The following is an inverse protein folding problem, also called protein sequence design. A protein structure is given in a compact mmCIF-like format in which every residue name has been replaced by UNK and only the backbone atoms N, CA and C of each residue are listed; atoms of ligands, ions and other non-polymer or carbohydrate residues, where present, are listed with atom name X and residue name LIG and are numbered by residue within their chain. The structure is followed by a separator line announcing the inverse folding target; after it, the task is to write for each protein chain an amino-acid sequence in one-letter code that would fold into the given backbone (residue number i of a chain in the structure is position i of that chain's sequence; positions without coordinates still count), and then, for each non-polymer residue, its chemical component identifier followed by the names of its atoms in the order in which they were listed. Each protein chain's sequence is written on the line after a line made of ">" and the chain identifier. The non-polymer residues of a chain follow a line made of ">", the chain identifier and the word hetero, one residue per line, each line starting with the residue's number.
data_IF_724028634367
#
_entry.id   IF_724028634367
#
_cell.length_a   1.000
_cell.length_b   1.000
_cell.length_c   1.000
_cell.angle_alpha   90.00
_cell.angle_beta   90.00
_cell.angle_gamma   90.00
#
_symmetry.space_group_name_H-M   'P 1'
#
loop_
_entity.id
_entity.type
_entity.pdbx_description
1 polymer ?
#
# COMPACT_ATOMS: atom_id res chain seq x y z
N UNK A 1 24.57 13.49 -10.55
CA UNK A 1 23.84 12.24 -10.37
C UNK A 1 22.58 12.07 -9.55
N UNK A 2 21.40 12.92 -10.59
CA UNK A 2 19.86 12.86 -9.91
C UNK A 2 19.26 11.33 -9.57
N UNK A 3 19.85 10.06 -9.12
CA UNK A 3 18.56 9.56 -8.52
C UNK A 3 17.17 9.98 -7.40
N UNK A 4 16.71 10.71 -9.05
CA UNK A 4 15.20 11.07 -8.13
C UNK A 4 14.93 9.51 -7.67
N UNK A 5 15.02 9.63 -6.02
CA UNK A 5 13.66 8.78 -5.07
C UNK A 5 13.16 8.46 -6.23
N UNK A 6 12.08 6.97 -6.07
CA UNK A 6 11.05 6.61 -6.54
C UNK A 6 9.67 7.25 -5.59
N UNK A 7 9.80 8.25 -5.58
CA UNK A 7 8.55 9.36 -4.74
C UNK A 7 7.59 9.05 -5.74
N UNK A 8 6.94 7.62 -6.42
CA UNK A 8 5.81 7.36 -6.39
C UNK A 8 5.25 6.46 -5.06
N UNK A 9 4.50 7.73 -4.05
CA UNK A 9 3.28 7.83 -3.56
C UNK A 9 2.03 7.00 -4.05
N UNK A 10 1.41 5.93 -3.43
CA UNK A 10 0.23 5.35 -3.96
C UNK A 10 -0.88 6.21 -4.91
N UNK A 11 -0.70 7.51 -4.71
CA UNK A 11 -1.15 8.47 -5.68
C UNK A 11 -0.43 8.78 -6.50
N UNK A 12 0.19 8.76 -7.36
CA UNK A 12 1.26 9.16 -8.06
C UNK A 12 1.18 10.35 -9.01
N UNK A 13 -0.75 11.47 -8.70
CA UNK A 13 -0.35 12.46 -9.27
C UNK A 13 -1.55 13.40 -8.46
N UNK A 14 -1.66 14.34 -8.41
CA UNK A 14 -2.22 15.79 -8.05
C UNK A 14 -4.10 15.34 -8.20
N UNK A 15 -4.38 14.96 -9.50
CA UNK A 15 -5.36 14.98 -10.38
C UNK A 15 -6.52 13.41 -9.34
N UNK A 16 -5.39 12.48 -9.38
CA UNK A 16 -5.78 10.91 -8.68
C UNK A 16 -6.40 10.91 -7.58
N UNK A 17 -6.08 12.32 -6.55
CA UNK A 17 -6.05 12.67 -5.15
C UNK A 17 -7.40 13.12 -5.22
N UNK A 18 -7.18 14.43 -6.10
CA UNK A 18 -8.90 14.78 -6.38
C UNK A 18 -10.14 13.83 -6.36
N UNK A 19 -9.84 12.99 -7.29
CA UNK A 19 -10.58 12.25 -7.84
C UNK A 19 -11.41 11.10 -6.63
N UNK A 20 -9.99 10.75 -5.92
CA UNK A 20 -10.17 9.65 -4.54
C UNK A 20 -11.22 10.76 -3.62
N UNK A 21 -10.39 11.95 -3.32
CA UNK A 21 -11.71 12.82 -2.67
C UNK A 21 -13.11 13.01 -2.77
N UNK A 22 -13.25 13.54 -4.50
CA UNK A 22 -14.71 13.58 -4.84
C UNK A 22 -15.32 12.37 -4.60
N UNK A 23 -14.64 10.95 -5.22
CA UNK A 23 -14.95 9.92 -4.83
C UNK A 23 -15.67 9.56 -3.29
N UNK A 24 -15.22 9.87 -2.70
CA UNK A 24 -15.28 10.12 -0.74
C UNK A 24 -16.19 10.59 -0.21
N UNK A 25 -15.96 11.69 -1.27
CA UNK A 25 -17.35 12.77 -0.63
C UNK A 25 -18.73 12.92 -1.48
N UNK A 26 -18.54 12.24 -2.79
CA UNK A 26 -19.78 11.53 -3.22
C UNK A 26 -20.49 9.75 -2.53
N UNK A 27 -19.52 9.21 -1.94
CA UNK A 27 -20.19 8.10 -1.21
C UNK A 27 -20.59 8.73 0.53
N UNK A 28 -20.00 9.46 0.78
CA UNK A 28 -20.54 10.50 2.35
C UNK A 28 -21.72 11.25 1.82
N UNK A 29 -21.91 11.94 0.68
CA UNK A 29 -23.30 12.51 -0.05
C UNK A 29 -24.52 11.55 -0.05
N UNK A 30 -23.76 10.41 -0.65
CA UNK A 30 -24.79 9.31 -0.54
C UNK A 30 -25.31 8.77 0.38
N UNK A 31 -24.51 8.68 1.98
CA UNK A 31 -24.94 7.67 3.15
C UNK A 31 -25.88 9.01 3.62
N UNK A 32 -25.31 10.08 3.77
CA UNK A 32 -26.15 11.21 4.28
C UNK A 32 -27.91 11.27 3.27
N UNK A 33 -27.59 11.77 2.17
CA UNK A 33 -29.04 11.86 1.40
C UNK A 33 -30.21 10.28 1.78
N UNK A 34 -29.01 9.16 1.95
CA UNK A 34 -29.83 7.99 2.04
C UNK A 34 -30.69 7.75 3.59
N UNK A 35 -29.58 8.72 4.28
CA UNK A 35 -30.76 8.50 6.01
C UNK A 35 -31.33 9.44 5.79
N UNK A 36 -31.69 11.03 4.69
CA UNK A 36 -32.62 11.92 5.28
C UNK A 36 -34.15 11.41 3.99
N UNK A 37 -33.75 9.55 3.35
CA UNK A 37 -34.41 9.41 2.19
C UNK A 37 -34.23 10.25 0.63
N UNK A 38 -34.10 11.05 0.56
CA UNK A 38 -33.71 11.54 -0.67
C UNK A 38 -32.93 10.47 -1.46
N UNK A 39 -33.85 9.48 -1.99
CA UNK A 39 -33.27 8.35 -2.66
C UNK A 39 -32.58 8.52 -3.93
N UNK A 40 -33.04 9.70 -4.50
CA UNK A 40 -32.16 10.12 -6.28
C UNK A 40 -30.78 11.01 -5.95
N UNK A 41 -31.03 11.53 -5.07
CA UNK A 41 -29.70 11.91 -5.24
C UNK A 41 -28.68 11.17 -4.41
N UNK A 42 -29.14 9.98 -3.71
CA UNK A 42 -28.28 9.21 -3.08
C UNK A 42 -27.73 8.26 -4.25
N UNK A 43 -28.95 7.94 -5.05
CA UNK A 43 -28.55 7.07 -5.91
C UNK A 43 -27.48 7.65 -7.04
N UNK A 44 -27.73 9.31 -7.64
CA UNK A 44 -26.79 9.85 -8.15
C UNK A 44 -25.30 9.96 -7.90
N UNK A 45 -25.59 10.04 -6.42
CA UNK A 45 -23.64 10.47 -5.72
C UNK A 45 -23.29 8.78 -5.69
N UNK A 46 -23.83 7.56 -5.51
CA UNK A 46 -23.65 6.46 -5.70
C UNK A 46 -23.35 5.93 -7.19
N UNK A 47 -24.00 6.49 -7.84
CA UNK A 47 -23.22 6.09 -9.62
C UNK A 47 -22.23 7.05 -9.33
N UNK A 48 -21.74 8.20 -9.61
CA UNK A 48 -20.10 9.04 -9.29
C UNK A 48 -19.35 8.83 -8.42
N UNK A 49 -19.47 8.38 -7.31
CA UNK A 49 -18.78 7.24 -6.58
C UNK A 49 -18.03 5.87 -7.53
N UNK A 50 -18.83 5.39 -8.19
CA UNK A 50 -18.74 4.41 -8.94
C UNK A 50 -17.93 4.64 -9.74
N UNK A 51 -18.70 5.78 -10.98
CA UNK A 51 -17.88 6.06 -12.01
C UNK A 51 -15.93 6.59 -11.40
N UNK A 52 -16.05 7.24 -11.02
CA UNK A 52 -14.40 7.81 -10.22
C UNK A 52 -14.03 6.61 -9.58
N UNK A 53 -14.66 5.29 -9.09
CA UNK A 53 -13.53 4.39 -8.36
C UNK A 53 -13.33 3.66 -9.88
N UNK A 54 -14.15 3.50 -11.08
CA UNK A 54 -13.36 3.20 -12.38
C UNK A 54 -12.56 3.81 -12.99
N UNK A 55 -12.55 4.99 -12.79
CA UNK A 55 -11.55 6.48 -13.23
C UNK A 55 -10.02 6.04 -12.64
N UNK A 56 -10.07 5.77 -10.75
CA UNK A 56 -9.14 5.54 -10.20
C UNK A 56 -8.63 4.05 -10.62
N UNK A 57 -9.31 3.13 -10.61
CA UNK A 57 -8.85 2.01 -11.18
C UNK A 57 -7.83 1.78 -12.66
N UNK A 58 -8.55 2.51 -13.56
CA UNK A 58 -7.84 2.58 -14.48
C UNK A 58 -6.66 3.58 -14.58
N UNK A 59 -6.73 4.17 -13.68
CA UNK A 59 -5.29 5.17 -13.48
C UNK A 59 -4.26 4.25 -12.60
N UNK A 60 -4.77 3.59 -12.18
CA UNK A 60 -4.31 2.50 -11.35
C UNK A 60 -3.71 1.42 -11.98
N UNK A 61 -4.37 1.36 -12.80
CA UNK A 61 -3.49 0.24 -14.59
C UNK A 61 -2.20 1.09 -15.25
N UNK A 62 -2.57 1.80 -15.49
CA UNK A 62 -1.79 2.90 -16.05
C UNK A 62 -0.34 2.85 -15.38
N UNK A 63 -0.40 3.04 -13.99
CA UNK A 63 1.00 2.94 -12.94
C UNK A 63 0.88 1.77 -12.68
N UNK A 64 0.55 0.90 -12.98
CA UNK A 64 1.26 -0.77 -12.91
C UNK A 64 1.89 -1.16 -14.26
N UNK A 65 1.40 -0.79 -14.91
CA UNK A 65 2.26 -0.73 -16.41
C UNK A 65 3.61 0.18 -16.13
N UNK A 66 4.00 1.34 -15.78
CA UNK A 66 5.12 1.94 -15.62
C UNK A 66 5.61 1.22 -14.67
N UNK A 67 5.24 0.60 -13.54
CA UNK A 67 6.11 -0.29 -12.28
C UNK A 67 6.70 -1.57 -12.61
N UNK A 68 5.97 -2.19 -13.66
CA UNK A 68 6.09 -3.51 -14.86
C UNK A 68 7.33 -2.81 -15.33
N UNK A 69 7.71 -1.54 -16.50
CA UNK A 69 8.22 -1.59 -17.09
C UNK A 69 9.90 -1.11 -15.59
N UNK A 70 9.66 -0.75 -14.71
CA UNK A 70 10.62 -0.57 -13.35
C UNK A 70 11.24 -1.65 -13.13
N UNK A 71 10.38 -2.81 -13.18
CA UNK A 71 11.17 -4.47 -12.66
C UNK A 71 12.21 -4.66 -13.76
N UNK A 72 12.20 -3.71 -14.60
CA UNK A 72 13.49 -4.36 -15.94
C UNK A 72 15.07 -5.01 -15.19
N UNK A 73 15.68 -6.00 -15.81
CA UNK A 73 16.62 -6.20 -15.34
C UNK A 73 17.89 -5.11 -14.54
N UNK A 74 17.85 -4.02 -15.21
CA UNK A 74 18.50 -3.13 -15.86
C UNK A 74 18.62 -2.47 -14.05
N UNK A 75 17.02 -1.58 -13.60
CA UNK A 75 16.66 -0.80 -12.68
C UNK A 75 16.74 -1.84 -12.12
N UNK A 76 16.71 -3.10 -11.43
CA UNK A 76 17.72 -3.90 -10.81
C UNK A 76 18.60 -3.84 -10.25
N UNK A 77 19.24 -4.19 -11.13
CA UNK A 77 20.99 -3.86 -11.22
C UNK A 77 21.31 -2.59 -10.90
N UNK A 78 20.53 -1.46 -10.83
CA UNK A 78 21.20 -0.22 -10.52
C UNK A 78 20.45 -0.04 -9.39
N UNK A 79 19.38 -0.13 -8.68
CA UNK A 79 19.08 -0.47 -7.33
C UNK A 79 20.00 -0.95 -6.50
N UNK A 80 20.54 -2.23 -6.87
CA UNK A 80 21.50 -3.29 -6.27
C UNK A 80 22.64 -2.50 -5.85
N UNK A 81 23.29 -1.48 -6.99
CA UNK A 81 24.51 -1.00 -7.02
C UNK A 81 24.18 0.56 -6.62
N UNK A 82 23.23 1.11 -6.12
CA UNK A 82 22.94 2.77 -5.67
C UNK A 82 22.61 2.34 -3.94
N UNK A 83 22.59 1.09 -3.30
CA UNK A 83 22.34 0.92 -2.12
C UNK A 83 23.68 0.54 -0.89
N UNK A 84 23.75 1.48 0.00
CA UNK A 84 24.45 1.20 0.76
C UNK A 84 25.17 0.19 1.18
N UNK A 85 23.92 -0.92 1.20
CA UNK A 85 24.85 -2.51 1.59
C UNK A 85 23.96 -3.20 0.39
N UNK A 86 24.38 -4.43 0.25
CA UNK A 86 23.63 -5.19 -0.58
C UNK A 86 22.32 -5.75 0.17
N UNK A 87 22.17 -6.18 1.62
CA UNK A 87 21.25 -6.07 2.09
C UNK A 87 20.13 -5.23 1.93
N UNK A 88 20.27 -4.26 2.10
CA UNK A 88 19.26 -3.08 2.10
C UNK A 88 18.58 -3.35 0.28
N UNK A 89 19.79 -3.07 -0.91
CA UNK A 89 19.58 -3.34 -2.28
C UNK A 89 18.65 -4.47 -2.27
N UNK A 90 18.91 -5.72 -1.51
CA UNK A 90 17.97 -6.99 -2.07
C UNK A 90 16.72 -6.95 -1.43
N UNK A 91 16.51 -5.99 -0.41
CA UNK A 91 15.38 -5.63 0.18
C UNK A 91 14.27 -4.63 -0.35
N UNK A 92 15.15 -3.85 -1.24
CA UNK A 92 14.47 -2.77 -1.82
C UNK A 92 13.89 -3.66 -3.04
N UNK A 93 14.14 -4.49 -3.76
CA UNK A 93 14.14 -5.23 -4.96
C UNK A 93 13.33 -6.47 -4.25
N UNK A 94 13.25 -7.06 -3.49
CA UNK A 94 12.11 -7.43 -2.40
C UNK A 94 10.90 -6.61 -2.74
N UNK A 95 10.70 -5.98 -2.37
CA UNK A 95 9.43 -4.56 -1.97
C UNK A 95 9.23 -4.45 -2.80
N UNK A 96 10.05 -3.87 -3.93
CA UNK A 96 9.10 -3.96 -5.55
C UNK A 96 8.38 -5.22 -5.83
N UNK A 97 9.19 -5.85 -5.80
CA UNK A 97 8.66 -7.15 -6.09
C UNK A 97 7.40 -7.68 -5.97
N UNK A 98 7.57 -7.31 -4.18
CA UNK A 98 6.40 -7.22 -3.08
C UNK A 98 5.22 -6.75 -3.71
N UNK A 99 5.33 -5.10 -4.07
CA UNK A 99 4.35 -4.30 -4.08
C UNK A 99 3.78 -4.60 -5.66
N UNK A 100 4.79 -5.07 -7.00
CA UNK A 100 4.36 -5.40 -7.96
C UNK A 100 3.22 -6.34 -7.69
N UNK A 101 3.35 -8.11 -6.97
CA UNK A 101 2.62 -8.78 -6.69
C UNK A 101 1.33 -8.47 -6.32
N UNK A 102 1.08 -7.30 -5.43
CA UNK A 102 0.23 -6.87 -4.38
C UNK A 102 -0.77 -6.06 -5.41
N UNK A 103 -0.49 -5.31 -5.92
CA UNK A 103 -1.39 -4.59 -7.60
C UNK A 103 -1.76 -5.84 -8.44
N UNK A 104 -1.23 -6.33 -8.65
CA UNK A 104 -1.56 -7.75 -10.11
C UNK A 104 -2.59 -8.30 -8.79
N UNK A 105 -2.12 -8.79 -7.27
CA UNK A 105 -3.33 -9.44 -6.94
C UNK A 105 -4.59 -8.62 -6.33
N UNK A 106 -4.65 -7.11 -6.29
CA UNK A 106 -5.41 -6.11 -6.24
C UNK A 106 -6.35 -5.67 -7.65
N UNK A 107 -5.72 -5.85 -8.41
CA UNK A 107 -6.35 -6.25 -9.84
C UNK A 107 -7.24 -7.38 -9.81
N UNK A 108 -6.76 -8.52 -9.71
CA UNK A 108 -7.63 -9.33 -10.05
C UNK A 108 -8.81 -9.78 -9.09
N UNK A 109 -8.62 -9.23 -7.47
CA UNK A 109 -9.69 -9.28 -6.84
C UNK A 109 -10.80 -7.88 -7.52
N UNK A 110 -10.48 -6.88 -8.14
CA UNK A 110 -11.04 -6.00 -8.48
C UNK A 110 -11.91 -6.38 -10.10
N UNK A 111 -11.39 -7.01 -11.11
CA UNK A 111 -12.16 -7.99 -11.82
C UNK A 111 -12.37 -9.06 -11.19
N UNK A 112 -12.73 -9.90 -9.98
CA UNK A 112 -13.64 -10.84 -9.86
C UNK A 112 -14.73 -9.94 -9.36
N UNK A 113 -14.60 -8.87 -8.26
CA UNK A 113 -15.41 -8.37 -8.18
C UNK A 113 -16.33 -7.74 -8.98
N UNK A 114 -16.10 -7.31 -10.13
CA UNK A 114 -16.83 -6.93 -11.39
C UNK A 114 -17.40 -7.73 -12.07
N UNK A 115 -17.15 -9.85 -11.89
CA UNK A 115 -17.63 -10.21 -11.94
C UNK A 115 -17.19 -11.05 -13.60
N UNK A 116 -15.69 -10.86 -13.81
CA UNK A 116 -14.88 -11.15 -14.89
C UNK A 116 -14.41 -12.05 -14.71
N UNK A 117 -13.85 -11.83 -13.10
CA UNK A 117 -13.02 -13.40 -12.86
C UNK A 117 -14.11 -14.31 -12.02
N UNK A 118 -13.60 -15.84 -12.24
CA UNK A 118 -14.93 -16.81 -11.08
C UNK A 118 -14.75 -16.47 -9.73
N UNK A 119 -16.01 -16.39 -8.63
CA UNK A 119 -15.95 -16.18 -7.14
C UNK A 119 -14.80 -16.86 -6.62
N UNK A 120 -14.42 -18.05 -6.86
CA UNK A 120 -13.11 -18.57 -6.31
C UNK A 120 -11.79 -17.52 -6.23
N UNK A 121 -11.67 -17.38 -7.06
CA UNK A 121 -10.35 -16.51 -7.10
C UNK A 121 -10.88 -15.13 -5.92
N UNK A 122 -11.98 -14.73 -5.87
CA UNK A 122 -12.20 -13.77 -5.31
C UNK A 122 -11.85 -14.01 -3.50
N UNK A 123 -11.90 -15.39 -3.08
CA UNK A 123 -11.47 -15.97 -2.10
C UNK A 123 -10.28 -15.81 -1.44
N UNK A 124 -9.57 -16.38 -2.55
CA UNK A 124 -7.85 -16.64 -2.28
C UNK A 124 -7.69 -14.84 -2.29
N UNK A 125 -7.85 -13.88 -3.60
CA UNK A 125 -7.13 -12.69 -3.48
C UNK A 125 -7.86 -12.22 -2.08
N UNK A 126 -8.53 -12.47 -1.69
CA UNK A 126 -9.05 -11.29 0.05
C UNK A 126 -8.41 -11.12 1.03
N UNK A 127 -7.90 -13.06 0.49
CA UNK A 127 -6.50 -13.28 1.89
C UNK A 127 -5.27 -12.60 1.53
N UNK A 128 -4.79 -13.13 0.27
CA UNK A 128 -3.69 -12.56 0.06
C UNK A 128 -3.08 -11.31 -0.21
N UNK A 129 -4.25 -10.18 -0.12
CA UNK A 129 -3.78 -8.75 -0.24
C UNK A 129 -4.22 -8.20 1.22
N UNK A 130 -4.54 -8.24 2.18
CA UNK A 130 -3.58 -8.26 3.60
C UNK A 130 -2.56 -8.41 3.76
N UNK A 131 -2.41 -9.73 3.55
CA UNK A 131 -0.95 -10.06 3.90
C UNK A 131 0.49 -9.44 3.03
N UNK A 132 0.16 -9.48 1.60
CA UNK A 132 1.21 -8.85 0.45
C UNK A 132 1.13 -7.64 1.29
N UNK A 133 -0.04 -6.56 1.37
CA UNK A 133 0.17 -5.39 1.59
C UNK A 133 1.28 -5.00 2.94
N UNK A 134 0.52 -6.34 3.99
CA UNK A 134 1.88 -6.40 5.30
C UNK A 134 3.08 -6.46 4.98
N UNK A 135 3.26 -7.39 4.72
CA UNK A 135 4.98 -7.91 3.97
C UNK A 135 5.72 -6.79 3.43
N UNK A 136 5.07 -6.09 2.11
CA UNK A 136 5.41 -5.26 1.21
C UNK A 136 5.78 -3.91 2.30
N UNK A 137 4.71 -3.62 3.60
CA UNK A 137 4.99 -2.27 4.05
C UNK A 137 6.19 -3.02 5.41
N UNK A 138 6.17 -3.89 5.80
CA UNK A 138 7.16 -4.47 7.15
C UNK A 138 8.77 -4.45 5.95
N UNK A 139 8.93 -4.39 4.61
CA UNK A 139 9.97 -4.97 4.22
C UNK A 139 10.54 -3.29 3.56
N UNK A 140 9.51 -2.48 3.52
CA UNK A 140 9.58 -0.65 3.14
C UNK A 140 10.15 -0.32 4.40
N UNK A 141 9.20 -0.83 5.74
CA UNK A 141 9.74 -0.25 6.81
C UNK A 141 11.11 -0.15 7.91
N UNK A 142 12.08 -1.68 7.12
CA UNK A 142 13.21 -2.06 7.42
C UNK A 142 13.79 -1.34 6.90
N UNK A 143 13.58 -1.24 6.00
CA UNK A 143 14.56 -0.81 4.35
C UNK A 143 14.70 0.41 4.70
N UNK A 144 13.22 1.53 5.33
CA UNK A 144 13.75 2.70 5.69
C UNK A 144 14.37 2.97 6.94
N UNK A 145 13.85 2.57 8.15
CA UNK A 145 14.62 1.90 9.54
C UNK A 145 16.54 1.34 9.27
N UNK A 146 16.80 0.63 7.94
CA UNK A 146 18.08 0.44 7.88
C UNK A 146 18.87 2.02 6.95
N UNK A 147 18.07 2.26 6.01
CA UNK A 147 18.50 3.89 5.59
C UNK A 147 18.69 5.11 6.69
N UNK A 148 17.43 4.98 7.75
CA UNK A 148 18.31 5.92 8.57
C UNK A 148 18.82 5.82 9.94
N UNK A 149 19.60 4.61 10.12
CA UNK A 149 20.81 4.00 10.72
C UNK A 149 21.51 4.64 9.93
N UNK A 150 21.69 4.12 9.09
CA UNK A 150 23.05 4.57 7.87
C UNK A 150 23.08 6.27 8.17
N UNK A 151 22.15 6.97 7.88
CA UNK A 151 22.34 8.17 7.98
C UNK A 151 23.17 8.94 9.32
N UNK A 152 24.20 9.42 9.34
CA UNK A 152 25.26 10.30 10.52
C UNK A 152 24.07 10.92 11.37
N UNK A 153 24.52 11.03 12.44
CA UNK A 153 24.20 12.08 13.57
C UNK A 153 23.95 13.55 13.13
N UNK A 154 22.94 13.70 12.72
CA UNK A 154 22.71 15.51 11.89
C UNK A 154 22.84 16.73 13.14
N UNK A 155 23.74 17.43 13.48
CA UNK A 155 24.02 18.19 14.56
C UNK A 155 22.77 19.39 13.81
N UNK A 156 21.92 19.59 14.19
CA UNK A 156 20.45 20.31 14.04
C UNK A 156 20.69 21.95 14.10
N UNK A 157 22.38 22.35 14.55
CA UNK A 157 22.57 23.63 14.83
C UNK A 157 23.49 24.55 13.75
N UNK A 158 23.76 23.53 12.38
CA UNK A 158 24.90 23.97 11.62
C UNK A 158 23.35 24.54 9.94
N UNK A 159 23.60 25.97 9.71
CA UNK A 159 22.71 26.45 8.67
C UNK A 159 23.65 26.13 7.18
N UNK A 160 23.90 25.39 6.89
CA UNK A 160 24.39 24.73 5.95
C UNK A 160 23.65 24.44 5.06
N UNK A 161 23.68 24.61 3.81
CA UNK A 161 23.15 24.38 2.64
C UNK A 161 22.91 22.79 2.58
N UNK A 162 24.29 22.45 2.63
CA UNK A 162 24.60 20.46 2.77
C UNK A 162 23.29 19.72 3.88
N UNK A 163 22.97 20.64 4.75
CA UNK A 163 22.42 20.13 5.93
C UNK A 163 20.75 19.95 5.90
N UNK A 164 20.32 21.32 4.90
CA UNK A 164 18.75 21.13 4.52
C UNK A 164 18.62 19.98 3.12
N UNK A 165 19.63 19.91 2.63
CA UNK A 165 19.01 18.42 1.90
C UNK A 165 19.23 16.91 2.86
N UNK A 166 20.12 17.28 3.48
CA UNK A 166 20.27 16.04 4.73
C UNK A 166 18.88 16.05 5.60
N UNK A 167 18.47 16.86 6.50
CA UNK A 167 17.44 17.07 7.03
C UNK A 167 16.39 16.74 6.45
N UNK A 168 15.93 16.72 5.26
CA UNK A 168 15.02 16.70 3.77
C UNK A 168 15.00 15.28 3.72
N UNK A 169 16.11 14.88 3.45
CA UNK A 169 16.40 12.96 3.37
C UNK A 169 16.10 12.47 4.63
N UNK A 170 16.22 12.64 6.06
CA UNK A 170 16.04 12.05 6.99
C UNK A 170 14.50 12.05 7.11
N UNK A 171 14.36 13.20 7.29
CA UNK A 171 12.69 13.57 7.26
C UNK A 171 11.89 12.52 6.30
N UNK A 172 12.05 12.63 5.33
CA UNK A 172 11.45 11.73 4.09
C UNK A 172 11.34 10.61 4.35
N UNK A 173 13.09 9.92 4.76
CA UNK A 173 13.12 8.87 5.67
C UNK A 173 12.23 8.15 6.85
N UNK A 174 11.92 9.39 7.68
CA UNK A 174 11.17 9.08 9.01
C UNK A 174 9.73 8.87 8.13
N UNK A 175 8.51 9.46 7.42
CA UNK A 175 7.65 9.28 6.98
C UNK A 175 7.46 8.36 6.79
N UNK A 176 8.88 6.98 6.17
CA UNK A 176 8.06 6.54 4.76
C UNK A 176 8.35 5.27 5.66
N UNK A 177 9.03 5.76 7.37
CA UNK A 177 9.20 4.31 7.98
C UNK A 177 7.41 4.43 8.60
N UNK A 178 7.47 6.15 9.41
CA UNK A 178 5.31 6.22 9.74
C UNK A 178 4.62 5.20 8.78
N UNK A 179 4.90 5.77 7.84
CA UNK A 179 3.95 4.99 6.42
C UNK A 179 3.67 3.46 6.76
N UNK A 180 5.12 3.02 6.50
CA UNK A 180 4.72 1.70 6.69
C UNK A 180 4.03 1.07 7.90
N UNK A 181 4.95 1.39 8.85
CA UNK A 181 4.02 1.18 10.21
C UNK A 181 2.78 1.12 10.26
N UNK A 182 2.22 2.57 9.54
CA UNK A 182 0.61 2.58 9.92
C UNK A 182 0.00 1.83 8.70
N UNK A 183 0.58 1.29 7.72
CA UNK A 183 -0.07 0.99 6.50
C UNK A 183 0.25 -0.77 6.64
N UNK A 184 1.27 -0.84 7.86
CA UNK A 184 1.37 -2.63 8.33
C UNK A 184 -0.12 -2.43 9.58
N UNK A 185 0.14 -1.90 10.09
CA UNK A 185 -1.37 -1.77 11.73
C UNK A 185 -2.68 -1.56 10.52
N UNK A 186 -2.75 -1.03 9.43
CA UNK A 186 -3.73 -1.24 8.62
C UNK A 186 -4.15 -2.34 8.33
N UNK A 187 -3.07 -3.30 7.63
CA UNK A 187 -3.44 -4.50 6.99
C UNK A 187 -3.05 -5.41 8.26
N UNK A 188 -3.15 -4.88 9.27
CA UNK A 188 -3.31 -6.08 10.49
C UNK A 188 -5.21 -6.11 10.64
N UNK A 189 -5.85 -4.97 10.56
CA UNK A 189 -7.33 -4.46 10.87
C UNK A 189 -7.99 -5.00 9.53
N UNK A 190 -7.52 -5.15 8.41
CA UNK A 190 -8.16 -6.34 6.71
C UNK A 190 -8.31 -7.59 7.04
N UNK A 191 -7.43 -8.06 7.63
CA UNK A 191 -7.85 -9.74 8.30
C UNK A 191 -9.10 -9.99 8.46
N UNK A 192 -9.43 -11.30 7.81
CA UNK A 192 -11.12 -11.26 7.65
C UNK A 192 -11.36 -11.93 9.01
N UNK A 193 -11.93 -12.09 9.90
CA UNK A 193 -11.97 -12.72 11.34
C UNK A 193 -12.45 -13.96 11.00
N UNK A 194 -11.48 -14.85 11.53
CA UNK A 194 -11.62 -16.47 11.21
C UNK A 194 -10.55 -16.97 9.97
N UNK A 195 -9.32 -16.35 10.26
CA UNK A 195 -8.53 -17.11 9.75
C UNK A 195 -8.08 -17.96 10.43
N UNK A 196 -8.57 -19.45 9.67
CA UNK A 196 -8.42 -21.03 10.61
C UNK A 196 -6.83 -21.00 11.47
N UNK A 197 -6.70 -21.53 12.52
CA UNK A 197 -5.43 -21.39 13.43
C UNK A 197 -4.53 -22.34 12.23
N UNK A 198 -3.29 -21.91 12.37
CA UNK A 198 -2.20 -23.01 11.61
C UNK A 198 -2.07 -24.52 11.50
N UNK A 199 -3.06 -24.62 12.54
CA UNK A 199 -3.14 -26.44 12.62
C UNK A 199 -3.93 -26.96 12.00
N UNK A 200 -4.99 -26.22 10.89
CA UNK A 200 -5.68 -26.90 9.75
C UNK A 200 -5.02 -26.72 8.31
N UNK A 201 -4.33 -25.68 8.22
CA UNK A 201 -3.63 -25.84 7.07
C UNK A 201 -2.38 -26.28 6.48
N UNK A 202 -1.82 -26.73 8.18
CA UNK A 202 -0.54 -27.42 7.51
C UNK A 202 -0.64 -29.41 6.53
N UNK A 203 -2.15 -29.69 6.87
CA UNK A 203 -2.40 -30.64 6.05
C UNK A 203 -2.87 -30.46 4.69
N UNK A 204 -3.05 -29.20 3.96
CA UNK A 204 -3.10 -29.01 2.64
C UNK A 204 -1.96 -28.83 1.85
N UNK A 205 -2.39 -30.70 0.82
CA UNK A 205 -0.90 -31.20 -0.10
C UNK A 205 -0.76 -30.16 -0.91
N UNK A 206 -1.22 -28.97 -0.94
CA UNK A 206 -0.40 -27.85 -2.17
C UNK A 206 0.35 -27.15 -1.14
N UNK A 207 1.59 -27.01 -2.24
CA UNK A 207 2.88 -26.19 -1.66
C UNK A 207 2.31 -24.64 -1.44
N UNK A 208 1.76 -23.76 -2.61
CA UNK A 208 1.08 -22.60 -2.74
C UNK A 208 -0.26 -22.34 -1.32
N UNK A 209 -0.85 -23.26 -0.82
CA UNK A 209 -1.73 -22.88 0.43
C UNK A 209 -0.53 -23.31 1.21
N UNK A 210 0.31 -24.54 1.50
CA UNK A 210 1.41 -24.32 2.48
C UNK A 210 1.69 -22.78 2.53
N UNK A 211 2.73 -22.18 1.62
CA UNK A 211 3.70 -21.17 1.74
C UNK A 211 2.53 -19.83 2.17
N UNK A 212 1.53 -19.62 1.62
CA UNK A 212 0.46 -18.85 2.19
C UNK A 212 0.05 -19.35 3.75
N UNK A 213 0.15 -20.63 4.45
CA UNK A 213 0.04 -20.75 5.65
C UNK A 213 1.08 -20.26 6.70
N UNK A 214 2.24 -21.24 6.29
CA UNK A 214 3.27 -20.19 6.51
C UNK A 214 3.68 -18.82 7.06
N UNK A 215 3.23 -18.06 5.63
CA UNK A 215 3.13 -16.76 5.64
C UNK A 215 2.05 -16.36 6.60
N UNK A 216 0.87 -16.17 6.49
CA UNK A 216 -0.34 -16.22 7.92
C UNK A 216 0.16 -16.49 8.82
N UNK A 217 0.82 -17.26 9.17
CA UNK A 217 1.26 -17.91 10.37
C UNK A 217 2.34 -17.37 11.22
N UNK A 218 3.11 -16.33 10.63
CA UNK A 218 4.08 -15.28 10.77
C UNK A 218 2.96 -13.71 11.03
N UNK A 219 2.18 -14.25 10.53
CA UNK A 219 1.21 -12.63 11.20
C UNK A 219 0.91 -12.16 12.44
N UNK A 220 1.24 -11.03 13.37
CA UNK A 220 0.40 -10.55 14.40
C UNK A 220 -0.98 -10.88 14.01
N UNK A 221 -1.83 -11.05 15.32
CA UNK A 221 -3.05 -11.41 15.48
C UNK A 221 -3.79 -10.03 14.72
N UNK A 222 -4.68 -10.56 13.92
CA UNK A 222 -5.51 -9.86 13.46
C UNK A 222 -6.64 -9.02 14.27
N UNK A 223 -6.28 -7.68 14.07
CA UNK A 223 -7.17 -6.48 15.24
C UNK A 223 -8.56 -6.42 15.13
N UNK A 224 -9.55 -6.76 15.51
CA UNK A 224 -10.67 -6.66 15.15
C UNK A 224 -11.66 -5.15 15.60
N UNK A 225 -10.93 -4.65 14.68
CA UNK A 225 -11.50 -3.21 15.03
C UNK A 225 -13.08 -2.73 13.89
N UNK A 226 -14.16 -1.14 14.49
CA UNK A 226 -15.30 -1.73 13.50
C UNK A 226 -14.83 -0.94 11.96
N UNK A 227 -15.65 -1.10 10.82
CA UNK A 227 -15.60 -0.41 9.36
C UNK A 227 -14.74 0.85 9.68
N UNK A 228 -15.74 1.47 10.33
CA UNK A 228 -15.57 2.93 11.25
C UNK A 228 -13.74 3.51 11.41
N UNK A 229 -13.31 2.55 12.39
CA UNK A 229 -12.04 2.20 12.99
C UNK A 229 -10.83 2.22 12.00
N UNK A 230 -11.33 1.08 11.28
CA UNK A 230 -10.67 0.83 10.10
C UNK A 230 -10.23 1.94 9.44
N UNK A 231 -11.46 2.85 8.24
CA UNK A 231 -11.37 4.29 8.02
C UNK A 231 -10.22 4.78 8.35
N UNK A 232 -10.49 5.14 9.83
CA UNK A 232 -9.70 6.26 9.99
C UNK A 232 -8.47 5.77 10.25
N UNK A 233 -8.02 4.15 10.77
CA UNK A 233 -6.21 4.27 10.64
C UNK A 233 -6.07 3.88 9.12
N UNK A 234 -6.87 3.76 8.24
CA UNK A 234 -6.36 3.92 6.90
C UNK A 234 -5.78 4.88 6.25
N UNK A 235 -6.92 6.38 6.41
CA UNK A 235 -6.49 7.07 6.45
C UNK A 235 -4.84 7.89 7.37
N UNK A 236 -5.36 7.77 8.21
CA UNK A 236 -4.22 8.48 9.25
C UNK A 236 -2.53 7.76 8.80
N UNK A 237 -2.48 6.70 8.11
CA UNK A 237 -1.63 5.98 7.62
C UNK A 237 -1.12 6.70 6.95
N UNK A 238 -2.00 7.31 5.74
CA UNK A 238 -1.49 7.77 4.58
C UNK A 238 -0.96 9.29 4.85
N UNK A 239 -1.56 9.91 5.98
CA UNK A 239 -0.99 11.36 6.63
C UNK A 239 0.40 11.87 5.82
N UNK A 240 1.34 10.11 6.12
CA UNK A 240 2.97 11.10 6.23
C UNK A 240 2.92 10.85 4.59
N UNK A 241 2.59 10.49 4.02
CA UNK A 241 2.86 10.38 2.12
C UNK A 241 1.93 11.78 1.73
N UNK A 242 1.27 12.40 2.19
CA UNK A 242 0.83 13.83 2.22
C UNK A 242 2.01 14.48 2.19
N UNK A 243 2.84 14.54 3.44
CA UNK A 243 3.57 15.40 3.76
C UNK A 243 5.08 15.17 3.13
N UNK A 244 5.08 14.29 2.36
CA UNK A 244 6.01 14.01 1.38
C UNK A 244 6.05 14.43 0.08
N UNK A 245 4.97 15.14 -0.41
CA UNK A 245 4.36 15.50 -1.89
C UNK A 245 5.29 17.12 -1.38
N UNK A 246 5.83 17.28 -2.86
CA UNK A 246 6.22 18.58 -2.69
C UNK A 246 5.48 20.18 -3.18
#
# INVERSE_FOLDING_TARGET
>A
MSSLPPDKTLFGSHSQRLVAVAQFCSLVSAGVAGSKHYTLVARSACALAKVLANYLCLSRLKGSYLLLREVSPSSVRRRLHSSPSWFTGVMRVLTMLAMLLFRITDKIALLANEGVLSNNICFYTSRLIPSLLFYCNLMQTMTSAALLKAVRPISFEATDTRNVFRKRYYLQGVLSFLEGVGLMTYAMTLFPRGVPPLAMTLHEKHLLTHWLAVAASSFPPALSVSTTTQGLIGLAATLPSFFMSP
#
